data_IF_322081711301
#
_entry.id   IF_322081711301
#
_cell.length_a   1.000
_cell.length_b   1.000
_cell.length_c   1.000
_cell.angle_alpha   90.00
_cell.angle_beta   90.00
_cell.angle_gamma   90.00
#
_symmetry.space_group_name_H-M   'P 1'
#
loop_
_entity.id
_entity.type
_entity.pdbx_description
1 polymer ?
#
# COMPACT_ATOMS: atom_id res chain seq x y z
N UNK A 1 56.25 6.68 14.11
CA UNK A 1 55.52 7.19 12.58
C UNK A 1 54.08 6.82 13.07
N UNK A 2 53.29 7.67 12.55
CA UNK A 2 51.83 8.61 13.23
C UNK A 2 51.12 8.25 12.29
N UNK A 3 50.58 7.23 12.64
CA UNK A 3 48.65 6.35 11.64
C UNK A 3 48.07 7.57 11.60
N UNK A 4 47.65 7.86 10.28
CA UNK A 4 46.99 9.31 10.12
C UNK A 4 45.61 8.45 10.42
N UNK A 5 44.79 9.31 10.85
CA UNK A 5 43.20 8.65 11.07
C UNK A 5 42.36 9.39 9.40
N UNK A 6 42.20 8.20 8.62
CA UNK A 6 40.88 8.48 7.97
C UNK A 6 39.82 8.76 8.34
N UNK A 7 39.18 9.94 8.21
CA UNK A 7 37.72 10.01 8.77
C UNK A 7 36.82 10.53 7.83
N UNK A 8 36.01 9.41 7.71
CA UNK A 8 35.02 8.87 6.64
C UNK A 8 34.08 10.13 7.04
N UNK A 9 33.70 10.54 5.48
CA UNK A 9 32.75 11.97 5.25
C UNK A 9 31.50 11.39 5.74
N UNK A 10 30.81 11.66 6.87
CA UNK A 10 29.77 11.71 7.62
C UNK A 10 28.44 11.69 6.05
N UNK A 11 27.66 11.10 5.69
CA UNK A 11 26.57 10.61 4.36
C UNK A 11 25.86 11.64 5.21
N UNK A 12 25.55 12.61 4.23
CA UNK A 12 24.80 13.74 4.30
C UNK A 12 23.61 12.85 4.57
N UNK A 13 22.38 12.48 5.52
CA UNK A 13 21.19 11.92 5.82
C UNK A 13 20.32 12.95 5.11
N UNK A 14 19.94 13.08 3.64
CA UNK A 14 18.80 13.58 3.54
C UNK A 14 17.46 13.23 3.63
N UNK A 15 16.53 13.37 4.39
CA UNK A 15 15.36 13.02 4.45
C UNK A 15 14.20 12.33 3.40
N UNK A 16 14.09 11.61 3.08
CA UNK A 16 13.95 10.89 1.52
C UNK A 16 12.13 11.43 2.15
N UNK A 17 11.56 12.53 1.17
CA UNK A 17 10.16 12.86 1.15
C UNK A 17 9.64 11.70 1.35
N UNK A 18 8.66 11.69 2.52
CA UNK A 18 7.84 10.49 3.17
C UNK A 18 6.89 10.12 1.98
N UNK A 19 6.79 8.69 2.20
CA UNK A 19 6.26 7.68 1.23
C UNK A 19 4.88 8.01 0.65
N UNK A 20 4.13 9.03 2.00
CA UNK A 20 3.44 9.58 1.89
C UNK A 20 2.79 10.91 0.97
N UNK A 21 3.54 11.37 0.65
CA UNK A 21 3.63 12.61 -0.54
C UNK A 21 3.51 11.80 -1.93
N UNK A 22 4.58 11.22 -2.29
CA UNK A 22 4.13 10.16 -3.42
C UNK A 22 2.89 9.19 -3.74
N UNK A 23 2.01 8.82 -2.47
CA UNK A 23 1.32 7.85 -2.87
C UNK A 23 -0.18 8.95 -2.95
N UNK A 24 -0.23 9.94 -2.28
CA UNK A 24 -1.00 11.31 -2.16
C UNK A 24 -1.11 11.52 -3.62
N UNK A 25 0.17 12.09 -4.12
CA UNK A 25 0.27 12.39 -5.70
C UNK A 25 -0.07 11.70 -6.38
N UNK A 26 0.26 10.02 -6.71
CA UNK A 26 -0.09 9.08 -7.78
C UNK A 26 -2.07 8.70 -6.94
N UNK A 27 -2.52 8.73 -6.47
CA UNK A 27 -3.91 8.48 -6.25
C UNK A 27 -4.39 9.41 -6.44
N UNK A 28 -4.26 11.10 -5.75
CA UNK A 28 -4.57 12.55 -6.63
C UNK A 28 -4.73 12.58 -7.94
N UNK A 29 -3.54 12.05 -8.80
CA UNK A 29 -3.23 12.16 -10.16
C UNK A 29 -4.07 11.41 -10.94
N UNK A 30 -4.54 10.05 -10.15
CA UNK A 30 -5.60 9.33 -10.94
C UNK A 30 -6.75 9.45 -11.12
N UNK A 31 -7.14 9.74 -9.67
CA UNK A 31 -8.19 10.67 -9.75
C UNK A 31 -8.38 11.73 -11.02
N UNK A 32 -7.84 13.05 -10.07
CA UNK A 32 -7.55 14.13 -11.03
C UNK A 32 -7.68 14.16 -12.67
N UNK A 33 -6.87 13.01 -13.12
CA UNK A 33 -7.06 12.83 -14.58
C UNK A 33 -8.00 12.11 -15.40
N UNK A 34 -9.20 11.50 -14.28
CA UNK A 34 -10.22 10.76 -14.68
C UNK A 34 -11.47 11.68 -14.74
N UNK A 35 -10.95 12.96 -13.63
CA UNK A 35 -12.11 13.93 -13.44
C UNK A 35 -12.25 14.95 -14.59
N UNK A 36 -11.01 15.49 -15.25
CA UNK A 36 -10.76 16.48 -15.92
C UNK A 36 -11.43 16.16 -17.33
N UNK A 37 -11.16 15.08 -17.86
CA UNK A 37 -12.34 15.22 -19.05
C UNK A 37 -13.69 15.30 -19.39
N UNK A 38 -14.42 14.62 -18.17
CA UNK A 38 -16.22 14.72 -17.95
C UNK A 38 -15.94 16.50 -17.40
N UNK A 39 -15.22 16.83 -16.51
CA UNK A 39 -15.04 18.34 -16.45
C UNK A 39 -15.26 19.24 -17.69
N UNK A 40 -13.96 19.23 -18.53
CA UNK A 40 -14.00 19.91 -19.53
C UNK A 40 -15.55 19.95 -20.21
N UNK A 41 -15.63 18.66 -20.80
CA UNK A 41 -16.88 18.62 -21.47
C UNK A 41 -18.70 19.03 -20.69
N UNK A 42 -18.42 19.26 -19.67
CA UNK A 42 -19.46 20.15 -19.06
C UNK A 42 -19.44 21.20 -19.11
N UNK A 43 -17.87 21.89 -19.13
CA UNK A 43 -17.52 23.01 -19.08
C UNK A 43 -18.22 23.61 -20.42
N UNK A 44 -17.83 22.99 -21.23
CA UNK A 44 -17.68 22.99 -23.00
C UNK A 44 -19.09 23.18 -23.16
N UNK A 45 -20.55 22.31 -22.64
CA UNK A 45 -21.90 22.20 -22.69
C UNK A 45 -22.49 23.52 -22.12
N UNK A 46 -21.70 24.11 -20.72
CA UNK A 46 -22.16 25.56 -20.31
C UNK A 46 -21.66 26.81 -20.94
N UNK A 47 -20.76 26.70 -21.50
CA UNK A 47 -20.43 27.92 -22.32
C UNK A 47 -20.91 28.17 -23.95
N UNK A 48 -21.68 26.45 -24.21
CA UNK A 48 -22.75 26.60 -25.68
C UNK A 48 -23.85 26.76 -25.24
N UNK A 49 -24.14 26.63 -24.05
CA UNK A 49 -26.14 26.92 -22.98
C UNK A 49 -25.43 28.38 -23.25
N UNK A 50 -24.79 29.06 -22.31
CA UNK A 50 -24.06 30.68 -22.19
C UNK A 50 -24.92 31.42 -23.29
N UNK A 51 -23.32 30.87 -24.51
CA UNK A 51 -23.62 31.33 -25.94
C UNK A 51 -25.07 31.19 -26.97
N UNK A 52 -25.54 30.26 -26.14
CA UNK A 52 -27.23 30.15 -27.28
C UNK A 52 -28.03 31.12 -26.71
N UNK A 53 -28.21 31.48 -24.86
CA UNK A 53 -29.11 32.34 -24.12
C UNK A 53 -28.76 33.59 -25.08
N UNK A 54 -27.25 34.16 -24.91
CA UNK A 54 -26.84 35.50 -25.19
C UNK A 54 -27.10 35.83 -26.59
N UNK A 55 -27.07 34.91 -27.68
CA UNK A 55 -28.04 35.17 -29.28
C UNK A 55 -29.58 34.98 -28.58
N UNK A 56 -30.14 34.29 -28.42
CA UNK A 56 -31.47 34.40 -28.19
C UNK A 56 -32.04 35.62 -27.64
N UNK A 57 -32.02 35.78 -26.56
CA UNK A 57 -32.28 36.77 -25.79
C UNK A 57 -31.83 37.98 -25.36
N UNK A 58 -30.30 37.89 -26.26
CA UNK A 58 -29.66 39.38 -26.58
C UNK A 58 -29.11 39.84 -25.25
N UNK A 59 -28.98 38.23 -24.05
CA UNK A 59 -28.57 38.73 -22.56
C UNK A 59 -26.84 38.94 -22.39
N UNK A 60 -26.27 39.57 -21.39
CA UNK A 60 -25.37 39.75 -21.39
C UNK A 60 -24.44 38.12 -20.62
N UNK A 61 -23.16 38.40 -20.69
CA UNK A 61 -22.50 37.26 -20.64
C UNK A 61 -23.14 36.27 -19.52
N UNK A 62 -23.09 37.46 -18.10
CA UNK A 62 -23.46 37.11 -16.85
C UNK A 62 -24.85 36.53 -16.50
N UNK A 63 -25.68 37.47 -17.32
CA UNK A 63 -27.10 36.94 -17.08
C UNK A 63 -27.60 35.65 -17.44
N UNK A 64 -26.84 35.88 -18.60
CA UNK A 64 -26.71 34.01 -19.53
C UNK A 64 -26.37 32.54 -18.33
N UNK A 65 -25.02 33.34 -17.89
CA UNK A 65 -24.51 32.29 -16.89
C UNK A 65 -25.49 32.18 -15.81
N UNK A 66 -26.14 32.78 -15.10
CA UNK A 66 -27.06 32.91 -14.20
C UNK A 66 -28.42 32.23 -14.60
N UNK A 67 -28.91 32.47 -15.86
CA UNK A 67 -29.45 31.88 -16.30
C UNK A 67 -29.37 30.24 -16.45
N UNK A 68 -28.01 29.73 -16.97
CA UNK A 68 -27.80 28.36 -17.04
C UNK A 68 -27.86 28.08 -15.54
N UNK A 69 -27.44 28.64 -14.82
CA UNK A 69 -27.30 28.31 -13.24
C UNK A 69 -28.58 27.71 -12.52
N UNK A 70 -29.20 28.65 -13.04
CA UNK A 70 -30.64 28.57 -12.30
C UNK A 70 -31.80 28.77 -12.68
N UNK A 71 -31.88 27.74 -13.82
CA UNK A 71 -33.29 27.64 -15.33
C UNK A 71 -34.46 27.35 -14.44
N UNK A 72 -34.57 27.26 -13.25
CA UNK A 72 -36.01 27.67 -12.66
C UNK A 72 -36.39 29.31 -12.49
N UNK A 73 -35.87 30.16 -12.36
CA UNK A 73 -35.14 31.13 -11.84
C UNK A 73 -36.09 32.68 -12.95
N UNK A 74 -35.89 32.00 -14.66
CA UNK A 74 -36.72 32.17 -15.43
C UNK A 74 -38.16 32.19 -15.56
N UNK A 75 -38.22 33.87 -15.94
CA UNK A 75 -39.87 34.77 -16.02
C UNK A 75 -40.17 34.00 -17.32
N UNK A 76 -41.08 32.68 -17.23
CA UNK A 76 -41.61 32.10 -18.55
C UNK A 76 -42.77 32.83 -19.41
N UNK A 77 -42.99 33.96 -18.58
CA UNK A 77 -44.09 34.66 -19.33
C UNK A 77 -43.24 35.77 -20.40
N UNK A 78 -42.53 36.31 -20.59
CA UNK A 78 -41.65 37.53 -20.98
C UNK A 78 -40.70 36.89 -22.33
N UNK A 79 -40.52 35.34 -22.09
CA UNK A 79 -39.99 34.61 -23.11
C UNK A 79 -39.92 33.92 -24.55
N UNK A 80 -38.75 34.00 -25.44
CA UNK A 80 -39.77 33.79 -26.60
C UNK A 80 -39.77 31.77 -26.39
N UNK A 81 -40.93 30.97 -27.07
CA UNK A 81 -40.91 29.74 -27.40
C UNK A 81 -40.11 29.13 -27.12
N UNK A 82 -38.95 29.25 -28.19
CA UNK A 82 -37.91 28.90 -28.53
C UNK A 82 -36.73 28.71 -27.42
N UNK A 83 -36.71 30.29 -26.42
CA UNK A 83 -36.20 29.91 -25.19
C UNK A 83 -36.11 28.81 -24.16
N UNK A 84 -37.93 29.07 -24.25
CA UNK A 84 -38.88 28.12 -23.15
C UNK A 84 -38.18 26.43 -22.92
N UNK A 85 -38.03 26.25 -24.59
CA UNK A 85 -37.86 24.49 -24.90
C UNK A 85 -36.16 24.14 -24.71
N UNK A 86 -35.53 25.47 -25.00
CA UNK A 86 -33.50 25.48 -24.39
C UNK A 86 -33.57 25.64 -23.56
N UNK A 87 -34.22 26.29 -22.32
CA UNK A 87 -34.23 26.00 -21.22
C UNK A 87 -34.64 24.55 -20.57
N UNK A 88 -35.37 23.93 -20.64
CA UNK A 88 -35.72 22.68 -20.41
C UNK A 88 -34.65 21.84 -20.95
N UNK A 89 -34.20 21.82 -22.01
CA UNK A 89 -33.25 21.15 -22.34
C UNK A 89 -31.87 21.47 -21.57
N UNK A 90 -31.10 22.28 -20.88
CA UNK A 90 -30.25 23.08 -20.35
C UNK A 90 -30.38 22.09 -18.82
N UNK A 91 -31.73 22.20 -18.27
CA UNK A 91 -32.24 21.67 -16.98
C UNK A 91 -31.76 20.34 -17.22
N UNK A 92 -32.50 19.39 -17.99
CA UNK A 92 -32.06 18.32 -18.31
C UNK A 92 -30.78 18.00 -18.48
N UNK A 93 -30.38 18.37 -19.35
CA UNK A 93 -28.54 18.05 -19.52
C UNK A 93 -27.40 18.78 -17.77
N UNK A 94 -28.10 19.50 -17.42
CA UNK A 94 -27.27 19.88 -16.12
C UNK A 94 -28.07 18.69 -15.27
N UNK A 95 -29.23 18.09 -14.87
CA UNK A 95 -29.53 17.17 -13.78
C UNK A 95 -28.91 15.47 -14.40
N UNK A 96 -28.92 15.22 -15.81
CA UNK A 96 -28.13 14.51 -15.97
C UNK A 96 -26.57 14.08 -16.15
N UNK A 97 -25.71 15.14 -15.79
CA UNK A 97 -24.85 15.44 -15.80
C UNK A 97 -24.47 15.24 -13.98
N UNK A 98 -24.99 16.15 -13.41
CA UNK A 98 -25.12 15.63 -11.69
C UNK A 98 -24.99 14.21 -11.74
N UNK A 99 -25.99 13.01 -11.54
CA UNK A 99 -26.28 12.19 -11.94
C UNK A 99 -25.48 11.10 -12.39
N UNK A 100 -24.56 11.31 -13.24
CA UNK A 100 -23.61 10.69 -13.99
C UNK A 100 -21.85 11.19 -13.51
N UNK A 101 -22.25 12.63 -12.98
CA UNK A 101 -20.45 13.01 -12.14
C UNK A 101 -20.43 12.23 -10.59
N UNK A 102 -21.93 12.40 -10.12
CA UNK A 102 -22.31 11.77 -8.76
C UNK A 102 -21.18 9.91 -8.92
N UNK A 103 -22.33 9.40 -9.78
CA UNK A 103 -21.97 8.23 -10.17
C UNK A 103 -20.41 7.92 -10.48
N UNK A 104 -19.72 8.54 -10.94
CA UNK A 104 -18.42 8.77 -11.76
C UNK A 104 -17.54 8.73 -10.00
N UNK A 105 -18.33 10.16 -9.66
CA UNK A 105 -17.27 10.11 -7.75
C UNK A 105 -17.62 9.06 -7.12
N UNK A 106 -18.83 8.37 -6.57
CA UNK A 106 -18.60 7.35 -6.27
C UNK A 106 -18.44 5.90 -6.13
N UNK A 107 -18.10 5.52 -8.26
CA UNK A 107 -17.13 4.61 -8.86
C UNK A 107 -15.53 4.64 -8.59
N UNK A 108 -15.28 6.08 -8.55
CA UNK A 108 -13.85 6.41 -8.24
C UNK A 108 -13.32 6.10 -6.63
N UNK A 109 -14.09 6.33 -5.38
CA UNK A 109 -13.74 6.51 -4.04
C UNK A 109 -14.24 4.66 -3.45
N UNK A 110 -15.48 4.49 -4.10
CA UNK A 110 -15.91 3.15 -3.67
C UNK A 110 -15.75 2.17 -4.48
N UNK A 111 -15.18 2.15 -5.67
CA UNK A 111 -14.63 1.52 -6.74
C UNK A 111 -13.73 0.73 -6.58
N UNK A 112 -13.02 -0.55 -6.95
CA UNK A 112 -12.08 -1.36 -6.75
C UNK A 112 -10.56 -0.85 -6.25
N UNK A 113 -10.60 0.39 -7.63
CA UNK A 113 -9.10 0.94 -7.12
C UNK A 113 -9.33 1.58 -5.72
N UNK A 114 -10.60 2.54 -5.26
CA UNK A 114 -10.47 2.87 -4.21
C UNK A 114 -10.30 2.46 -3.31
N UNK A 115 -10.95 1.47 -3.07
CA UNK A 115 -10.45 0.26 -1.84
C UNK A 115 -9.69 -0.43 -1.77
N UNK A 116 -8.28 -0.36 -3.02
CA UNK A 116 -6.53 -0.59 -2.73
C UNK A 116 -6.30 0.67 -2.39
N UNK A 117 -6.47 1.76 -2.62
CA UNK A 117 -5.91 3.06 -2.03
C UNK A 117 -5.83 3.47 -1.01
N UNK A 118 -7.30 3.09 -0.28
CA UNK A 118 -7.42 3.11 1.13
C UNK A 118 -7.03 2.14 2.22
N UNK A 119 -6.94 0.73 1.57
CA UNK A 119 -6.46 -0.40 2.29
C UNK A 119 -5.00 0.24 2.49
N UNK A 120 -4.09 0.97 1.12
CA UNK A 120 -2.77 0.80 1.40
C UNK A 120 -2.10 2.13 2.54
N UNK A 121 -3.33 3.02 2.24
CA UNK A 121 -3.08 3.67 3.45
C UNK A 121 -3.09 3.48 4.57
N UNK A 122 -3.91 3.02 4.56
CA UNK A 122 -4.32 2.67 6.51
C UNK A 122 -3.16 1.62 6.97
N UNK A 123 -3.09 0.26 5.96
CA UNK A 123 -1.61 -0.40 5.97
C UNK A 123 -0.20 0.64 6.55
N UNK A 124 -0.05 1.88 5.85
CA UNK A 124 0.92 2.34 5.93
C UNK A 124 0.56 3.32 7.36
N UNK A 125 -0.81 3.40 7.72
CA UNK A 125 -0.31 4.01 9.21
C UNK A 125 -0.28 2.75 10.24
N UNK A 126 -0.57 2.10 10.06
CA UNK A 126 -0.76 0.69 10.90
C UNK A 126 0.85 0.51 11.10
N UNK A 127 1.62 0.61 10.17
CA UNK A 127 2.98 -0.07 10.12
C UNK A 127 3.58 1.20 10.65
N UNK A 128 3.53 2.80 10.73
CA UNK A 128 3.93 3.54 11.50
C UNK A 128 3.45 3.24 12.91
N UNK A 129 2.37 3.08 13.34
CA UNK A 129 2.00 2.86 14.65
C UNK A 129 2.24 1.22 15.80
N UNK A 130 2.50 0.42 15.16
CA UNK A 130 2.58 -0.84 15.67
C UNK A 130 4.04 -1.12 16.30
N UNK A 131 3.97 -1.15 17.55
CA UNK A 131 5.30 -1.83 18.44
C UNK A 131 5.10 -3.27 18.86
N UNK A 132 6.15 -3.18 20.05
CA UNK A 132 6.17 -4.67 20.35
C UNK A 132 5.72 -5.97 19.62
N UNK A 133 6.17 -5.97 17.99
CA UNK A 133 5.47 -6.78 16.81
C UNK A 133 6.79 -7.79 16.39
N UNK A 134 6.63 -8.73 15.68
CA UNK A 134 7.80 -9.47 15.36
C UNK A 134 7.67 -9.01 13.79
N UNK A 135 9.07 -8.82 12.85
CA UNK A 135 9.18 -8.43 11.87
C UNK A 135 9.40 -10.34 10.94
N UNK A 136 8.39 -10.31 9.98
CA UNK A 136 8.79 -11.47 9.54
C UNK A 136 9.25 -10.95 7.92
N UNK A 137 10.54 -12.03 7.66
CA UNK A 137 11.16 -11.88 6.45
C UNK A 137 11.28 -12.87 5.28
N UNK A 138 9.77 -12.77 4.17
CA UNK A 138 9.52 -13.50 3.03
C UNK A 138 8.33 -14.07 3.08
N UNK A 139 7.64 -14.46 2.60
CA UNK A 139 5.67 -15.56 2.50
C UNK A 139 6.41 -16.65 1.48
N UNK A 140 7.42 -17.55 2.02
CA UNK A 140 7.40 -18.63 1.29
C UNK A 140 6.70 -20.20 2.35
N UNK A 141 6.72 -21.53 2.08
CA UNK A 141 6.46 -22.37 2.79
C UNK A 141 6.66 -22.07 4.28
N UNK A 142 7.82 -21.84 4.81
CA UNK A 142 8.15 -21.48 6.47
C UNK A 142 7.37 -20.11 7.09
N UNK A 143 7.64 -19.06 6.31
CA UNK A 143 7.00 -17.84 6.49
C UNK A 143 5.55 -18.04 6.27
N UNK A 144 5.06 -18.65 5.82
CA UNK A 144 3.38 -18.83 5.91
C UNK A 144 2.99 -19.49 7.14
N UNK A 145 3.37 -20.65 7.24
CA UNK A 145 3.24 -21.47 8.20
C UNK A 145 3.71 -20.57 10.16
N UNK A 146 4.62 -19.59 9.34
CA UNK A 146 5.11 -18.87 10.69
C UNK A 146 3.81 -17.92 10.92
N UNK A 147 3.30 -17.67 9.92
CA UNK A 147 2.39 -16.09 10.49
C UNK A 147 0.91 -17.02 10.60
N UNK A 148 0.78 -18.19 10.10
CA UNK A 148 -0.67 -18.96 10.62
C UNK A 148 -0.49 -19.12 12.43
N UNK A 149 0.44 -19.43 12.82
CA UNK A 149 1.14 -19.18 14.38
C UNK A 149 0.85 -18.18 15.03
N UNK A 150 1.76 -17.16 14.61
CA UNK A 150 1.31 -15.79 14.85
C UNK A 150 0.03 -15.53 14.91
N UNK A 151 -1.14 -15.82 14.15
CA UNK A 151 -2.51 -15.05 13.72
C UNK A 151 -3.18 -15.92 14.79
N UNK A 152 -2.58 -17.39 14.80
CA UNK A 152 -3.91 -18.08 16.15
C UNK A 152 -3.52 -17.93 17.17
N UNK A 153 -2.19 -17.79 17.75
CA UNK A 153 -1.74 -16.73 19.01
C UNK A 153 -2.12 -15.21 19.27
N UNK A 154 -2.22 -14.85 18.21
CA UNK A 154 -2.50 -12.93 18.12
C UNK A 154 -1.36 -12.19 18.46
N UNK A 155 -0.52 -12.88 18.04
CA UNK A 155 0.97 -12.06 18.42
C UNK A 155 0.93 -11.45 17.06
N UNK A 156 1.29 -9.67 17.33
CA UNK A 156 1.26 -8.78 15.90
C UNK A 156 2.81 -8.98 15.49
N UNK A 157 2.23 -8.53 13.89
CA UNK A 157 3.54 -8.96 12.91
C UNK A 157 3.60 -7.95 12.60
N UNK A 158 4.70 -7.66 11.51
CA UNK A 158 5.09 -7.00 10.29
C UNK A 158 5.52 -7.91 9.12
N UNK A 159 4.90 -8.33 7.90
CA UNK A 159 5.05 -8.97 7.15
C UNK A 159 5.72 -8.20 5.81
N UNK A 160 7.72 -8.56 5.65
CA UNK A 160 8.02 -7.95 4.43
C UNK A 160 8.30 -9.16 3.29
N UNK A 161 7.72 -8.12 2.16
CA UNK A 161 7.51 -9.81 1.12
C UNK A 161 7.92 -8.36 -0.32
N UNK A 162 8.31 -8.98 -1.43
CA UNK A 162 9.72 -8.28 -2.74
C UNK A 162 8.01 -8.77 -3.73
N UNK A 163 7.26 -9.82 -3.57
CA UNK A 163 6.03 -10.19 -4.71
C UNK A 163 5.16 -9.27 -4.53
N UNK A 164 5.32 -8.27 -5.70
CA UNK A 164 4.00 -7.39 -5.68
C UNK A 164 2.18 -7.94 -5.61
N UNK A 165 2.13 -9.25 -6.12
CA UNK A 165 1.18 -10.25 -6.43
C UNK A 165 0.85 -10.53 -5.09
N UNK A 166 1.89 -11.34 -4.44
CA UNK A 166 1.50 -11.66 -2.79
C UNK A 166 1.11 -10.32 -1.90
N UNK A 167 1.76 -9.41 -2.09
CA UNK A 167 2.24 -8.00 -1.75
C UNK A 167 0.42 -7.63 -1.55
N UNK A 168 -0.16 -7.86 -2.63
CA UNK A 168 -1.80 -6.67 -2.96
C UNK A 168 -2.65 -7.89 -2.84
N UNK A 169 -2.20 -9.33 -2.47
CA UNK A 169 -2.84 -10.51 -2.11
C UNK A 169 -3.15 -10.32 -0.75
N UNK A 170 -2.07 -10.45 0.33
CA UNK A 170 -2.02 -10.09 1.65
C UNK A 170 -2.50 -8.47 2.41
N UNK A 171 -2.40 -7.57 1.42
CA UNK A 171 -3.24 -6.07 2.13
C UNK A 171 -4.44 -6.36 1.95
N UNK A 172 -5.22 -7.38 0.97
CA UNK A 172 -6.60 -7.54 0.67
C UNK A 172 -7.00 -8.26 1.66
N UNK A 173 -5.81 -9.52 1.94
CA UNK A 173 -6.85 -10.27 3.61
C UNK A 173 -6.47 -9.72 4.69
N UNK A 174 -6.32 -8.11 4.71
CA UNK A 174 -5.84 -7.38 5.70
C UNK A 174 -4.55 -7.87 6.87
N UNK A 175 -3.34 -8.20 6.15
CA UNK A 175 -2.48 -8.51 6.92
C UNK A 175 -1.56 -6.89 6.69
N UNK A 176 -0.84 -7.27 8.06
CA UNK A 176 0.07 -5.85 8.15
C UNK A 176 1.71 -6.35 7.17
N UNK A 177 1.79 -5.31 5.97
CA UNK A 177 2.58 -6.16 5.02
C UNK A 177 3.10 -5.00 4.37
N UNK A 178 4.82 -5.01 4.20
CA UNK A 178 5.69 -4.27 3.58
C UNK A 178 6.20 -4.60 2.58
N UNK A 179 5.94 -4.04 1.48
CA UNK A 179 6.64 -4.14 0.17
C UNK A 179 8.09 -3.87 -0.39
N UNK A 180 8.64 -4.92 -0.60
CA UNK A 180 9.97 -4.39 0.13
C UNK A 180 11.35 -5.88 -0.13
N UNK A 181 12.27 -5.02 -0.11
CA UNK A 181 13.80 -6.28 -0.03
C UNK A 181 14.23 -6.53 1.41
N UNK A 182 13.42 -6.91 2.27
CA UNK A 182 14.40 -6.91 3.74
C UNK A 182 15.91 -7.01 3.85
N UNK A 183 16.76 -6.39 2.62
CA UNK A 183 18.56 -7.00 2.56
C UNK A 183 18.24 -4.84 2.41
N UNK A 184 18.01 -4.24 2.57
CA UNK A 184 17.74 -2.66 2.44
C UNK A 184 17.31 -2.15 3.92
N UNK A 185 18.12 -1.72 4.11
CA UNK A 185 18.32 -0.93 5.51
C UNK A 185 17.31 0.38 5.89
N UNK A 186 16.69 0.98 4.86
CA UNK A 186 15.35 1.52 4.96
C UNK A 186 14.16 0.82 4.65
N UNK A 187 13.87 -0.39 4.26
CA UNK A 187 13.18 -1.65 4.72
C UNK A 187 12.58 -2.00 5.88
N UNK A 188 13.67 -2.28 6.39
CA UNK A 188 13.96 -3.06 7.70
C UNK A 188 13.41 -1.65 8.87
N UNK A 189 13.96 -0.39 8.59
CA UNK A 189 13.30 0.74 9.51
C UNK A 189 12.01 1.30 9.40
N UNK A 190 11.70 0.89 7.84
CA UNK A 190 10.18 1.31 7.30
C UNK A 190 9.47 0.38 8.18
N UNK A 191 9.89 -1.31 8.40
CA UNK A 191 8.92 -1.96 9.20
C UNK A 191 8.94 -1.70 10.58
N UNK A 192 9.69 -0.88 11.25
CA UNK A 192 9.75 -0.28 12.62
C UNK A 192 11.04 -1.47 13.32
N UNK A 193 11.84 -1.79 12.65
CA UNK A 193 13.07 -2.74 13.55
C UNK A 193 13.46 -1.99 14.67
N UNK A 194 13.69 -1.10 15.10
CA UNK A 194 13.74 -0.67 16.19
C UNK A 194 12.75 -0.66 17.73
N UNK A 195 11.53 -0.50 17.30
CA UNK A 195 10.75 -0.69 18.27
C UNK A 195 9.53 -2.18 17.92
N UNK A 196 10.71 -2.86 17.54
CA UNK A 196 9.95 -4.64 17.24
C UNK A 196 10.87 -5.35 18.33
N UNK A 197 10.19 -6.13 18.52
CA UNK A 197 10.60 -7.42 19.66
C UNK A 197 11.16 -8.58 18.94
N UNK A 198 11.18 -8.49 17.92
CA UNK A 198 11.85 -9.62 17.13
C UNK A 198 12.00 -9.78 15.44
N UNK A 199 13.08 -10.08 14.79
CA UNK A 199 12.91 -10.79 13.63
C UNK A 199 13.03 -12.05 13.19
N UNK A 200 11.79 -12.64 12.47
CA UNK A 200 11.98 -14.01 11.62
C UNK A 200 12.04 -13.84 10.20
N UNK A 201 13.75 -14.35 10.01
CA UNK A 201 13.98 -13.72 8.46
C UNK A 201 13.71 -15.24 7.95
N UNK A 202 13.17 -15.81 6.69
CA UNK A 202 12.49 -17.28 6.60
C UNK A 202 12.52 -16.89 5.16
N UNK A 203 13.89 -16.37 4.15
CA UNK A 203 14.01 -16.36 2.55
C UNK A 203 14.34 -17.74 2.36
N UNK A 204 14.10 -18.15 1.50
CA UNK A 204 14.50 -19.26 0.59
C UNK A 204 15.97 -19.15 -0.04
N UNK A 205 16.94 -18.40 0.91
CA UNK A 205 18.64 -18.03 0.45
C UNK A 205 19.67 -17.69 1.53
N UNK A 206 20.12 -19.19 1.69
CA UNK A 206 20.73 -18.75 3.46
C UNK A 206 21.89 -17.51 2.84
N UNK A 207 22.54 -16.79 2.23
CA UNK A 207 23.28 -15.97 1.70
C UNK A 207 22.69 -14.07 2.27
N UNK A 208 20.95 -14.32 1.49
CA UNK A 208 20.02 -13.38 2.08
C UNK A 208 19.86 -13.34 3.58
N UNK A 209 19.47 -14.55 4.11
CA UNK A 209 19.35 -14.75 5.28
C UNK A 209 20.51 -14.38 6.35
N UNK A 210 21.06 -14.56 5.90
CA UNK A 210 22.95 -14.14 6.68
C UNK A 210 23.13 -13.24 6.85
N UNK A 211 22.52 -11.93 5.43
CA UNK A 211 22.92 -10.38 5.73
C UNK A 211 21.75 -9.93 6.55
N UNK A 212 20.58 -9.75 6.09
CA UNK A 212 19.25 -9.78 6.73
C UNK A 212 19.69 -9.83 8.13
N UNK A 213 20.21 -11.02 8.64
CA UNK A 213 20.85 -10.87 10.26
C UNK A 213 21.67 -10.00 10.46
N UNK A 214 22.78 -10.49 10.17
CA UNK A 214 23.93 -8.66 10.45
C UNK A 214 23.44 -7.36 10.47
N UNK A 215 22.42 -7.38 9.09
CA UNK A 215 21.87 -5.95 9.15
C UNK A 215 20.99 -5.88 10.28
N UNK A 216 20.51 -6.66 10.37
CA UNK A 216 19.20 -6.20 11.85
C UNK A 216 20.02 -6.26 13.44
N UNK A 217 21.16 -7.00 13.52
CA UNK A 217 21.90 -6.68 14.05
C UNK A 217 22.69 -5.52 14.58
N UNK A 218 22.84 -5.10 13.88
CA UNK A 218 23.68 -3.15 13.31
C UNK A 218 22.60 -2.53 13.93
N UNK A 219 21.29 -2.76 13.69
CA UNK A 219 20.77 -1.53 13.44
C UNK A 219 19.56 -1.65 14.61
N UNK A 220 19.38 -2.91 15.30
CA UNK A 220 19.29 -3.01 17.05
C UNK A 220 19.67 -3.99 17.52
N UNK A 221 21.16 -4.41 18.18
CA UNK A 221 21.68 -4.98 18.59
C UNK A 221 20.64 -5.95 19.57
N UNK A 222 19.63 -5.14 20.20
CA UNK A 222 18.73 -5.92 21.53
C UNK A 222 17.76 -6.79 20.54
N UNK A 223 17.72 -7.17 19.69
CA UNK A 223 16.74 -7.55 18.61
C UNK A 223 16.47 -8.69 19.04
N UNK A 224 15.74 -9.67 18.92
CA UNK A 224 15.41 -11.27 18.89
C UNK A 224 15.63 -11.65 17.39
N UNK A 225 16.52 -12.15 16.86
CA UNK A 225 17.11 -12.71 15.52
C UNK A 225 16.80 -14.22 15.74
N UNK A 226 15.52 -14.97 14.60
CA UNK A 226 15.17 -15.98 14.18
C UNK A 226 15.17 -16.23 13.26
N UNK A 227 16.57 -17.21 12.58
CA UNK A 227 16.92 -17.13 11.04
C UNK A 227 16.64 -18.31 10.84
N UNK A 228 16.28 -18.84 9.00
CA UNK A 228 16.16 -19.85 8.70
C UNK A 228 17.48 -20.47 8.16
N UNK A 229 18.08 -21.20 7.96
CA UNK A 229 18.94 -21.86 7.40
C UNK A 229 18.50 -23.18 7.07
N UNK A 230 19.24 -23.24 5.14
CA UNK A 230 18.91 -24.74 4.51
C UNK A 230 19.49 -25.39 4.47
N UNK A 231 20.92 -25.22 5.22
CA UNK A 231 22.35 -26.42 5.58
C UNK A 231 22.94 -26.34 6.59
N UNK A 232 23.28 -26.92 7.48
CA UNK A 232 24.29 -26.60 9.27
C UNK A 232 25.49 -26.33 8.83
N UNK A 233 25.78 -25.96 7.89
CA UNK A 233 27.66 -25.05 7.56
C UNK A 233 26.55 -23.74 7.56
N UNK A 234 25.92 -23.28 7.42
CA UNK A 234 25.42 -21.45 7.36
C UNK A 234 24.50 -21.63 8.66
N UNK A 235 24.22 -22.93 9.59
CA UNK A 235 23.51 -22.42 10.71
C UNK A 235 24.40 -21.52 11.75
N UNK A 236 26.02 -22.34 11.55
CA UNK A 236 26.76 -21.67 12.41
C UNK A 236 27.44 -20.44 12.60
N UNK A 237 27.52 -20.17 10.84
CA UNK A 237 27.59 -18.71 10.50
C UNK A 237 26.52 -17.72 10.79
N UNK A 238 25.27 -18.27 11.21
CA UNK A 238 24.23 -17.49 11.06
C UNK A 238 23.95 -16.99 13.12
N UNK A 239 24.59 -17.90 13.60
CA UNK A 239 24.79 -18.13 14.75
C UNK A 239 25.70 -17.18 15.84
N UNK A 240 26.98 -16.94 14.74
CA UNK A 240 28.28 -16.14 14.74
C UNK A 240 28.04 -15.13 14.86
N UNK A 241 26.98 -14.79 13.43
CA UNK A 241 26.57 -13.28 13.03
C UNK A 241 25.59 -12.89 14.43
N UNK A 242 25.43 -13.07 15.20
CA UNK A 242 24.09 -12.67 16.23
C UNK A 242 22.80 -12.95 15.98
N UNK A 243 22.11 -14.67 15.24
CA UNK A 243 20.98 -15.40 15.25
C UNK A 243 20.88 -15.56 16.50
N UNK A 244 20.12 -14.95 17.20
CA UNK A 244 19.51 -16.26 18.83
C UNK A 244 19.04 -17.39 18.00
N UNK A 245 18.69 -17.71 17.42
CA UNK A 245 18.12 -18.55 17.04
C UNK A 245 18.12 -19.06 15.60
N UNK A 246 18.61 -20.43 14.91
CA UNK A 246 18.71 -21.27 13.60
C UNK A 246 17.86 -22.54 13.34
N UNK A 247 17.10 -22.04 12.53
CA UNK A 247 15.81 -23.00 12.41
C UNK A 247 16.38 -23.70 10.69
N UNK A 248 16.56 -25.05 10.61
CA UNK A 248 16.91 -25.77 9.39
C UNK A 248 15.56 -26.34 8.88
N UNK A 249 14.95 -26.18 8.87
CA UNK A 249 13.39 -26.67 8.30
C UNK A 249 13.41 -28.05 7.73
N UNK A 250 14.33 -28.43 7.11
CA UNK A 250 14.54 -29.91 6.19
C UNK A 250 15.08 -30.74 7.38
N UNK A 251 16.11 -30.62 8.06
CA UNK A 251 16.26 -31.01 9.10
C UNK A 251 15.47 -31.93 10.37
N UNK A 252 14.43 -30.70 10.63
CA UNK A 252 13.50 -30.84 12.05
C UNK A 252 12.45 -31.82 11.48
N UNK A 253 12.01 -31.48 9.89
CA UNK A 253 10.99 -32.28 9.27
C UNK A 253 11.69 -34.18 9.10
N UNK A 254 13.00 -34.05 8.91
CA UNK A 254 13.69 -35.33 8.50
C UNK A 254 13.47 -35.91 10.26
N UNK A 255 13.73 -35.50 10.81
CA UNK A 255 13.70 -36.31 12.33
C UNK A 255 12.20 -36.31 12.64
N UNK A 256 11.23 -35.74 12.11
CA UNK A 256 9.79 -36.04 12.83
C UNK A 256 9.67 -36.93 12.44
N UNK A 257 10.04 -37.09 10.87
CA UNK A 257 9.10 -38.11 9.53
C UNK A 257 10.16 -39.63 10.57
N UNK A 258 11.26 -39.77 10.85
CA UNK A 258 11.82 -40.44 11.24
C UNK A 258 11.05 -40.76 12.74
N UNK A 259 11.24 -40.35 13.63
CA UNK A 259 10.00 -40.58 15.06
C UNK A 259 9.11 -41.77 14.68
N UNK A 260 8.02 -40.92 13.64
CA UNK A 260 6.74 -41.32 12.99
C UNK A 260 7.24 -42.68 12.40
N UNK A 261 8.22 -43.14 11.78
CA UNK A 261 8.56 -44.71 11.35
C UNK A 261 9.08 -45.06 12.69
N UNK A 262 9.87 -44.51 13.12
CA UNK A 262 10.36 -45.90 14.42
C UNK A 262 8.32 -46.36 15.00
N UNK A 263 7.81 -45.15 15.39
CA UNK A 263 6.24 -45.33 16.21
C UNK A 263 5.66 -46.68 15.52
N UNK A 264 5.69 -46.48 14.05
CA UNK A 264 4.99 -47.38 13.09
C UNK A 264 5.39 -48.33 13.42
N UNK A 265 6.75 -48.50 13.24
CA UNK A 265 7.83 -50.15 13.25
C UNK A 265 7.19 -51.03 14.76
N UNK A 266 7.33 -50.30 15.73
CA UNK A 266 7.08 -50.72 17.28
C UNK A 266 5.61 -51.09 17.25
N UNK A 267 4.78 -50.30 16.74
CA UNK A 267 3.19 -50.56 16.42
C UNK A 267 2.79 -51.97 15.99
N UNK A 268 3.39 -52.23 14.99
CA UNK A 268 3.31 -53.10 13.99
C UNK A 268 4.05 -54.89 14.16
N UNK A 269 4.53 -54.93 15.74
CA UNK A 269 5.05 -56.19 16.00
C UNK A 269 4.49 -56.45 17.63
#
# INVERSE_FOLDING_TARGET
MTMAQQSFPAARFQPKRSSRFLLFDRAFLVVFRRLIGPFALFLLFVLACVATYMRLEHLRFVDALFWVAHPHAIEYQHVRTGTKYFSLFVAIGIFAFEIWFAERILLTFFGHQGREVWRSMLNEMNLERVRDHFIICGYGQVGRTVIERLNAARIPYVLIETNEGLYRQLLHEGALVLQGDAKRHSVLQEAGIERARGLCVVIDNDADNLYITVTAKALNPKLKVITRAGQERYAEAMRTSGADEVVIPEFEGGKLAGELIKKYAAAGT
#
